data_IF_875013469513
#
_entry.id   IF_875013469513
#
_cell.length_a   1.000
_cell.length_b   1.000
_cell.length_c   1.000
_cell.angle_alpha   90.00
_cell.angle_beta   90.00
_cell.angle_gamma   90.00
#
_symmetry.space_group_name_H-M   'P 1'
#
loop_
_entity.id
_entity.type
_entity.pdbx_description
1 polymer ?
#
# COMPACT_ATOMS: atom_id res chain seq x y z
N UNK A 1 -3.37 -21.92 2.70
CA UNK A 1 -2.70 -20.83 1.08
C UNK A 1 -3.63 -22.36 0.39
N UNK A 2 -4.32 -21.41 -1.11
CA UNK A 2 -5.13 -22.56 -2.19
C UNK A 2 -3.14 -22.60 -2.55
N UNK A 3 -3.45 -24.28 -2.77
CA UNK A 3 -1.76 -24.66 -3.97
C UNK A 3 -1.88 -23.56 -5.12
N UNK A 4 -0.70 -23.35 -5.36
CA UNK A 4 -0.10 -22.56 -6.88
C UNK A 4 -0.16 -23.63 -7.92
N UNK A 5 -0.77 -22.72 -9.72
CA UNK A 5 -0.78 -23.45 -9.95
C UNK A 5 0.58 -24.15 -10.71
N UNK A 6 1.21 -25.45 -11.16
CA UNK A 6 2.52 -25.65 -11.93
C UNK A 6 3.29 -24.72 -12.52
N UNK A 7 2.72 -24.33 -13.30
CA UNK A 7 3.32 -23.72 -14.11
C UNK A 7 3.74 -22.40 -13.54
N UNK A 8 3.46 -21.37 -12.77
CA UNK A 8 3.22 -20.87 -11.96
C UNK A 8 4.67 -20.67 -11.04
N UNK A 9 4.69 -21.42 -10.51
CA UNK A 9 5.55 -22.35 -9.53
C UNK A 9 7.06 -22.37 -10.15
N UNK A 10 7.06 -23.27 -11.34
CA UNK A 10 8.04 -23.22 -12.07
C UNK A 10 8.62 -21.65 -12.98
N UNK A 11 7.89 -20.75 -12.93
CA UNK A 11 8.25 -19.67 -13.27
C UNK A 11 8.82 -18.82 -12.48
N UNK A 12 8.24 -18.78 -11.13
CA UNK A 12 8.79 -18.02 -10.25
C UNK A 12 10.17 -18.80 -9.78
N UNK A 13 10.44 -20.24 -9.81
CA UNK A 13 11.88 -21.14 -9.60
C UNK A 13 13.16 -20.34 -10.21
N UNK A 14 12.51 -19.95 -12.03
CA UNK A 14 13.34 -19.84 -13.05
C UNK A 14 13.83 -18.08 -12.70
N UNK A 15 12.78 -17.75 -12.05
CA UNK A 15 13.15 -15.92 -12.23
C UNK A 15 13.76 -15.94 -10.94
N UNK A 16 13.38 -16.21 -9.61
CA UNK A 16 14.19 -16.34 -8.35
C UNK A 16 14.79 -16.76 -7.90
N UNK A 17 15.16 -18.47 -8.35
CA UNK A 17 15.82 -19.39 -8.06
C UNK A 17 15.18 -19.80 -6.35
N UNK A 18 15.56 -20.72 -6.66
CA UNK A 18 14.63 -21.95 -5.04
C UNK A 18 15.03 -21.42 -4.26
N UNK A 19 16.38 -20.55 -3.49
CA UNK A 19 16.18 -19.85 -1.94
C UNK A 19 15.03 -18.51 -2.71
N UNK A 20 14.96 -17.65 -3.66
CA UNK A 20 13.99 -16.54 -3.63
C UNK A 20 12.60 -17.19 -3.60
N UNK A 21 12.21 -18.16 -4.45
CA UNK A 21 10.80 -19.12 -4.18
C UNK A 21 10.24 -19.10 -3.05
N UNK A 22 11.47 -19.96 -2.51
CA UNK A 22 10.97 -20.09 -0.90
C UNK A 22 10.75 -19.25 0.05
N UNK A 23 11.28 -17.81 -0.10
CA UNK A 23 11.56 -16.17 0.57
C UNK A 23 9.81 -15.89 -0.20
N UNK A 24 9.64 -15.99 -1.47
CA UNK A 24 8.55 -15.61 -1.70
C UNK A 24 7.23 -16.24 -1.52
N UNK A 25 7.36 -17.70 -1.18
CA UNK A 25 6.32 -18.66 -0.31
C UNK A 25 5.81 -18.22 0.84
N UNK A 26 6.94 -17.94 1.86
CA UNK A 26 6.96 -17.48 3.42
C UNK A 26 6.17 -16.00 3.19
N UNK A 27 7.15 -14.73 2.13
CA UNK A 27 6.27 -14.13 2.16
C UNK A 27 4.57 -13.92 2.06
N UNK A 28 3.56 -14.80 0.91
CA UNK A 28 2.70 -14.68 0.74
C UNK A 28 1.86 -15.25 2.26
N UNK A 29 2.18 -16.33 3.06
CA UNK A 29 1.61 -16.51 4.27
C UNK A 29 1.69 -15.68 5.37
N UNK A 30 2.58 -14.26 5.31
CA UNK A 30 2.42 -13.24 5.67
C UNK A 30 0.63 -12.20 5.67
N UNK A 31 0.88 -11.50 6.92
CA UNK A 31 -0.62 -11.06 6.36
C UNK A 31 -0.11 -9.89 5.79
N UNK A 32 -1.12 -9.21 4.65
CA UNK A 32 -0.97 -8.18 4.01
C UNK A 32 -0.66 -7.21 4.67
N UNK A 33 0.51 -5.99 4.23
CA UNK A 33 0.37 -4.71 4.61
C UNK A 33 -0.84 -3.95 4.08
N UNK A 34 -1.34 -3.00 4.93
CA UNK A 34 -2.48 -1.96 4.51
C UNK A 34 -2.18 -1.21 4.79
N UNK A 35 -2.27 0.12 4.00
CA UNK A 35 -1.97 1.60 4.49
C UNK A 35 -3.12 2.91 3.83
N UNK A 36 -3.26 4.05 4.14
CA UNK A 36 -4.02 4.70 3.79
C UNK A 36 -3.07 5.80 3.30
N UNK A 37 -3.89 6.63 2.51
CA UNK A 37 -3.38 8.02 1.99
C UNK A 37 -4.15 9.10 2.49
N UNK A 38 -3.30 10.41 2.86
CA UNK A 38 -3.98 11.56 3.52
C UNK A 38 -4.21 12.46 1.75
N UNK A 39 -5.74 12.68 1.60
CA UNK A 39 -5.48 13.51 0.83
C UNK A 39 -4.75 15.24 0.84
N UNK A 40 -3.75 15.24 0.21
CA UNK A 40 -2.60 16.16 0.32
C UNK A 40 -3.29 17.47 -0.58
N UNK A 41 -4.63 17.40 -1.01
CA UNK A 41 -5.08 18.94 -1.42
C UNK A 41 -5.87 19.63 -0.39
N UNK A 42 -6.09 18.40 0.37
CA UNK A 42 -6.95 19.14 2.17
C UNK A 42 -6.02 19.26 3.11
N UNK A 43 -4.54 18.58 2.55
CA UNK A 43 -3.78 18.46 3.91
C UNK A 43 -2.32 18.69 3.58
N UNK A 44 -1.95 19.94 3.10
CA UNK A 44 -1.06 19.68 2.26
C UNK A 44 0.64 18.93 2.95
N UNK A 45 0.10 19.02 4.15
CA UNK A 45 1.23 18.45 5.23
C UNK A 45 1.71 17.46 5.08
N UNK A 46 0.33 16.60 4.71
CA UNK A 46 0.45 14.88 4.67
C UNK A 46 -0.09 14.55 6.09
N UNK A 47 -0.18 15.38 7.09
CA UNK A 47 -0.99 15.10 8.83
C UNK A 47 -2.42 14.51 8.24
N UNK A 48 -2.56 13.26 9.17
CA UNK A 48 -3.56 13.01 9.07
C UNK A 48 -4.88 14.12 9.84
N UNK A 49 -6.16 13.73 9.22
CA UNK A 49 -7.24 15.19 9.46
C UNK A 49 -7.43 14.88 11.09
N UNK A 50 -7.52 13.89 11.86
CA UNK A 50 -8.02 13.56 12.78
C UNK A 50 -6.99 12.57 13.47
N UNK A 51 -7.56 11.90 14.57
CA UNK A 51 -7.76 10.35 15.41
C UNK A 51 -8.00 9.67 14.04
N UNK A 52 -7.01 8.80 13.70
CA UNK A 52 -8.03 7.68 12.40
C UNK A 52 -7.42 6.55 13.26
N UNK A 53 -8.57 5.09 13.77
CA UNK A 53 -8.37 4.05 14.67
C UNK A 53 -7.02 3.22 13.14
N UNK A 54 -6.05 2.60 13.89
CA UNK A 54 -5.27 1.93 13.58
C UNK A 54 -4.05 2.21 12.87
N UNK A 55 -4.24 3.45 12.76
CA UNK A 55 -3.28 4.46 11.86
C UNK A 55 -1.62 4.26 12.76
N UNK A 56 -0.55 3.56 12.13
CA UNK A 56 0.23 3.44 12.32
C UNK A 56 1.45 4.14 11.68
N UNK A 57 2.56 3.59 11.62
CA UNK A 57 4.12 4.28 11.16
C UNK A 57 3.75 4.86 9.92
N UNK A 58 4.17 6.24 9.51
CA UNK A 58 4.17 6.73 8.16
C UNK A 58 5.07 5.84 6.93
N UNK A 59 4.52 5.22 5.58
CA UNK A 59 5.00 4.45 4.64
C UNK A 59 6.51 5.66 3.79
N UNK A 60 7.51 4.88 4.25
CA UNK A 60 8.45 6.07 4.12
C UNK A 60 8.97 6.20 2.60
N UNK A 61 8.38 5.53 1.93
CA UNK A 61 8.42 6.47 -0.11
C UNK A 61 7.30 6.95 -0.05
N UNK A 62 6.41 7.34 0.75
CA UNK A 62 5.15 7.97 0.08
C UNK A 62 4.59 9.19 0.98
N UNK A 63 4.95 10.23 0.36
CA UNK A 63 4.37 11.59 1.49
C UNK A 63 2.89 11.03 2.05
N UNK A 64 2.60 11.63 3.27
CA UNK A 64 1.03 11.48 3.35
C UNK A 64 0.19 9.75 3.52
N UNK A 65 1.39 9.36 3.55
CA UNK A 65 0.69 7.80 3.57
C UNK A 65 1.20 7.14 5.25
N UNK A 66 0.32 6.55 5.31
CA UNK A 66 0.53 5.71 6.78
C UNK A 66 -0.26 4.26 6.61
N UNK A 67 0.36 3.20 7.54
CA UNK A 67 0.14 1.78 7.44
C UNK A 67 -0.90 2.11 8.08
N UNK A 68 -1.90 0.80 8.29
CA UNK A 68 -3.22 0.38 9.47
C UNK A 68 -2.65 -0.87 9.89
N UNK A 69 -2.75 -0.79 11.20
CA UNK A 69 -2.69 -2.36 12.18
C UNK A 69 -3.74 -2.76 12.89
N UNK A 70 -3.49 -3.93 12.72
CA UNK A 70 -5.09 -4.59 13.62
C UNK A 70 -6.00 -4.39 12.62
N UNK A 71 -7.10 -5.04 13.32
CA UNK A 71 -8.68 -5.00 12.53
C UNK A 71 -9.09 -4.06 12.38
N UNK A 72 -8.20 -2.94 12.50
CA UNK A 72 -8.74 -1.79 12.37
C UNK A 72 -9.44 -1.25 10.70
N UNK A 73 -10.87 -0.70 11.08
CA UNK A 73 -10.85 -0.45 8.99
C UNK A 73 -11.42 0.54 8.87
N UNK A 74 -10.51 1.84 9.15
CA UNK A 74 -10.68 3.18 8.95
C UNK A 74 -11.39 3.77 7.18
N UNK A 75 -11.39 2.54 6.21
CA UNK A 75 -12.22 2.69 5.07
C UNK A 75 -13.84 2.72 5.26
N UNK A 76 -14.34 2.81 6.46
CA UNK A 76 -15.85 2.56 6.53
C UNK A 76 -16.19 3.73 7.36
N UNK A 77 -15.05 4.16 7.51
CA UNK A 77 -14.93 5.65 8.25
C UNK A 77 -15.71 6.96 7.11
N UNK A 78 -16.69 8.05 7.86
CA UNK A 78 -17.10 8.97 7.09
C UNK A 78 -16.17 10.16 6.70
N UNK A 79 -14.76 9.81 6.99
CA UNK A 79 -13.69 10.76 6.47
C UNK A 79 -13.12 10.24 5.51
N UNK A 80 -12.95 8.51 5.33
CA UNK A 80 -12.92 8.08 3.95
C UNK A 80 -14.13 8.13 3.16
N UNK A 81 -14.96 8.57 3.41
CA UNK A 81 -16.44 8.84 2.09
C UNK A 81 -16.26 10.36 2.31
N UNK A 82 -16.00 11.34 2.89
CA UNK A 82 -15.32 12.82 3.07
C UNK A 82 -14.53 13.05 1.91
N UNK A 83 -13.75 12.10 1.63
CA UNK A 83 -12.12 12.02 0.82
C UNK A 83 -11.05 12.44 1.62
N UNK A 84 -11.39 12.82 2.72
CA UNK A 84 -10.05 13.25 3.69
C UNK A 84 -8.67 11.78 3.66
N UNK A 85 -8.76 10.89 3.27
CA UNK A 85 -8.08 9.93 2.82
C UNK A 85 -8.55 8.72 2.19
N UNK A 86 -7.39 7.74 1.76
CA UNK A 86 -7.78 6.95 0.81
C UNK A 86 -7.16 5.70 1.17
N UNK A 87 -7.82 4.60 1.07
CA UNK A 87 -7.40 3.16 1.63
C UNK A 87 -6.58 3.00 0.24
N UNK A 88 -5.50 2.81 0.44
CA UNK A 88 -4.19 2.00 -1.16
C UNK A 88 -3.66 1.30 -0.06
N UNK A 89 -2.95 0.18 -0.90
CA UNK A 89 -1.63 -0.71 -0.86
C UNK A 89 -0.22 -0.11 -0.47
N UNK A 90 0.38 -0.60 -0.03
CA UNK A 90 1.48 0.17 -0.03
C UNK A 90 2.50 0.40 -1.15
N UNK A 91 2.57 -1.03 -1.60
CA UNK A 91 3.66 -0.97 -2.92
C UNK A 91 2.53 -0.39 -4.01
N UNK A 92 1.43 -0.24 -4.22
CA UNK A 92 0.85 0.43 -5.79
C UNK A 92 1.44 2.66 -5.01
N UNK A 93 1.82 2.69 -4.12
CA UNK A 93 1.86 3.72 -3.92
C UNK A 93 3.27 4.44 -4.28
N UNK A 94 4.25 3.44 -4.71
CA UNK A 94 5.27 3.33 -5.33
C UNK A 94 4.98 3.85 -6.88
N UNK A 95 4.25 3.75 -7.57
CA UNK A 95 4.15 4.21 -8.88
C UNK A 95 3.67 5.70 -9.04
N UNK A 96 2.60 6.49 -7.77
CA UNK A 96 2.98 7.80 -8.35
C UNK A 96 4.12 8.72 -7.71
N UNK A 97 5.00 7.57 -6.85
CA UNK A 97 5.95 8.44 -6.12
C UNK A 97 7.26 8.50 -7.37
N UNK A 98 7.41 7.07 -7.77
CA UNK A 98 8.22 6.97 -9.16
C UNK A 98 8.31 7.72 -10.15
N UNK A 99 7.14 7.93 -10.47
CA UNK A 99 6.33 8.92 -11.93
C UNK A 99 6.40 10.21 -11.43
N UNK A 100 6.14 10.63 -10.18
CA UNK A 100 6.86 12.36 -9.31
C UNK A 100 6.43 13.49 -10.27
N UNK A 101 4.86 13.22 -10.29
CA UNK A 101 4.01 14.18 -11.88
C UNK A 101 3.91 15.42 -11.17
N UNK A 102 4.44 16.60 -12.46
CA UNK A 102 5.22 18.09 -12.19
C UNK A 102 3.71 18.67 -11.98
N UNK A 103 3.71 20.40 -11.21
CA UNK A 103 2.39 20.75 -12.01
C UNK A 103 2.58 21.30 -13.36
N UNK A 104 1.75 21.01 -14.14
CA UNK A 104 1.20 21.27 -15.80
C UNK A 104 1.68 20.20 -16.66
N UNK A 105 2.18 19.13 -16.19
CA UNK A 105 2.32 18.04 -16.70
C UNK A 105 0.74 17.31 -17.02
N UNK A 106 0.35 16.77 -18.08
CA UNK A 106 -0.42 15.46 -18.24
C UNK A 106 0.11 14.29 -17.90
N UNK A 107 -1.00 13.63 -17.34
CA UNK A 107 -0.45 12.36 -16.59
C UNK A 107 -2.22 11.29 -17.64
N UNK A 108 -1.10 10.42 -18.26
CA UNK A 108 -2.82 8.87 -18.72
C UNK A 108 -2.34 7.77 -17.88
#
# INVERSE_FOLDING_TARGET
>A
MQPLPKEFEEQMKRLLGEAGFFAYLDALNQPYARALRVNLLLRPDGTPPCPIEGLAAPVPWAKGAYFVEGDARPGLSPLHEGGLFYMQEPSALTAVTALDPQPGERVL
#
